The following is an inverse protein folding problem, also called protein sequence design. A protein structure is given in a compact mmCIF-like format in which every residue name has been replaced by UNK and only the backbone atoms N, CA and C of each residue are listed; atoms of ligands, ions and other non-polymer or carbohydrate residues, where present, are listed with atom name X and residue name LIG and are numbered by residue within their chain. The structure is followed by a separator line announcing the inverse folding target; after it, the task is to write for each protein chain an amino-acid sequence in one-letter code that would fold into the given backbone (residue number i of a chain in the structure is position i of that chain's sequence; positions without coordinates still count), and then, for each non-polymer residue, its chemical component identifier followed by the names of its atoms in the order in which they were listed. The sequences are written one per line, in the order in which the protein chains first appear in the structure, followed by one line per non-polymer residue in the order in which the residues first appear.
data_IF_403004874444
#
_entry.id   IF_403004874444
#
_cell.length_a   1.000
_cell.length_b   1.000
_cell.length_c   1.000
_cell.angle_alpha   90.00
_cell.angle_beta   90.00
_cell.angle_gamma   90.00
#
_symmetry.space_group_name_H-M   'P 1'
#
loop_
_entity.id
_entity.type
_entity.pdbx_description
1 polymer ?
#
# COMPACT_ATOMS: atom_id res chain seq x y z
N UNK A 1 0.85 -10.37 -2.83
CA UNK A 1 -0.01 -8.77 -3.26
C UNK A 1 0.65 -7.74 -2.11
N UNK A 2 -0.14 -7.36 -1.22
CA UNK A 2 0.71 -5.73 -0.64
C UNK A 2 0.39 -6.42 1.12
N UNK A 3 1.68 -5.86 1.93
CA UNK A 3 1.71 -6.30 2.85
C UNK A 3 1.20 -4.96 3.81
N UNK A 4 0.89 -5.32 5.10
CA UNK A 4 0.32 -4.21 6.38
C UNK A 4 1.60 -3.05 6.29
N UNK A 5 2.80 -4.07 6.74
CA UNK A 5 3.72 -2.56 6.77
C UNK A 5 4.11 -1.78 5.29
N UNK A 6 3.61 -2.74 3.91
CA UNK A 6 3.99 -2.01 2.62
C UNK A 6 2.72 -1.05 2.67
N UNK A 7 1.55 -1.14 3.25
CA UNK A 7 0.87 -0.16 3.40
C UNK A 7 1.16 1.10 4.11
N UNK A 8 1.41 1.20 5.36
CA UNK A 8 1.84 1.72 6.57
C UNK A 8 2.69 2.83 5.70
N UNK A 9 4.04 1.97 5.39
CA UNK A 9 5.36 2.36 3.99
C UNK A 9 4.83 3.34 3.74
N UNK A 10 3.79 3.13 2.48
CA UNK A 10 3.53 4.01 1.12
C UNK A 10 2.60 5.16 1.98
N UNK A 11 1.64 5.16 2.42
CA UNK A 11 0.98 5.56 3.01
C UNK A 11 2.07 7.09 3.85
N UNK A 12 3.02 6.47 4.44
CA UNK A 12 4.13 7.48 5.36
C UNK A 12 4.83 8.37 3.86
N UNK A 13 5.12 7.66 2.95
CA UNK A 13 6.09 8.57 2.06
C UNK A 13 5.17 9.10 1.11
N UNK A 14 3.77 9.29 1.21
CA UNK A 14 3.20 10.07 0.56
C UNK A 14 2.35 11.20 1.90
N UNK A 15 2.62 11.13 2.96
CA UNK A 15 2.70 11.96 3.98
C UNK A 15 0.92 12.06 3.93
N UNK A 16 0.62 11.17 3.79
CA UNK A 16 -1.36 10.49 4.20
C UNK A 16 -1.72 9.96 5.67
N UNK A 17 -2.32 10.25 6.05
CA UNK A 17 -3.09 9.70 6.91
C UNK A 17 -4.08 9.03 6.67
N UNK A 18 -4.37 7.68 7.92
CA UNK A 18 -5.42 6.82 7.16
C UNK A 18 -7.08 7.41 6.47
N UNK A 19 -7.46 8.58 6.77
CA UNK A 19 -8.20 8.94 6.04
C UNK A 19 -8.49 9.75 4.94
N UNK A 20 -7.27 10.29 4.57
CA UNK A 20 -6.85 10.56 3.21
C UNK A 20 -6.51 9.51 2.52
N UNK A 21 -6.03 8.32 2.53
CA UNK A 21 -5.57 7.15 1.90
C UNK A 21 -7.01 6.39 1.49
N UNK A 22 -8.05 6.61 2.84
CA UNK A 22 -8.99 5.75 2.69
C UNK A 22 -9.74 6.55 1.24
N UNK A 23 -9.79 7.86 1.30
CA UNK A 23 -10.88 8.86 0.28
C UNK A 23 -9.84 8.62 -0.61
N UNK A 24 -8.77 8.47 -1.04
CA UNK A 24 -8.07 8.41 -2.08
C UNK A 24 -8.48 7.20 -2.77
N UNK A 25 -7.94 6.20 -2.42
CA UNK A 25 -8.54 4.32 -3.08
C UNK A 25 -9.98 4.09 -2.70
N UNK A 26 -10.93 5.11 -2.27
CA UNK A 26 -12.48 4.85 -2.61
C UNK A 26 -12.64 3.43 -1.61
N UNK A 27 -12.17 3.34 -0.38
CA UNK A 27 -12.53 2.69 0.55
C UNK A 27 -13.01 3.20 1.73
N UNK A 28 -13.30 2.29 2.67
CA UNK A 28 -13.60 2.98 4.36
C UNK A 28 -12.50 3.03 5.19
N UNK A 29 -12.69 4.23 6.09
CA UNK A 29 -11.47 3.76 6.64
C UNK A 29 -11.37 2.90 7.53
N UNK A 30 -12.45 2.13 7.96
CA UNK A 30 -12.60 1.24 8.61
C UNK A 30 -11.45 -0.05 8.03
N UNK A 31 -11.71 0.11 7.03
CA UNK A 31 -11.28 -1.10 5.56
C UNK A 31 -9.72 -1.18 6.12
N UNK A 32 -8.88 0.52 5.86
CA UNK A 32 -7.47 0.69 6.03
C UNK A 32 -7.22 0.58 7.40
N UNK A 33 -7.48 0.57 8.65
CA UNK A 33 -7.73 0.48 9.85
C UNK A 33 -7.30 -1.15 9.98
N UNK A 34 -8.25 -2.23 9.77
CA UNK A 34 -7.78 -2.98 9.61
C UNK A 34 -7.02 -4.14 9.25
N UNK A 35 -6.61 -3.38 7.48
CA UNK A 35 -5.57 -3.82 6.72
C UNK A 35 -4.41 -3.50 7.47
N UNK A 36 -4.31 -2.22 7.77
CA UNK A 36 -2.77 -1.56 8.38
C UNK A 36 -2.22 -2.65 9.79
N UNK A 37 -3.70 -3.07 10.41
CA UNK A 37 -3.68 -4.07 11.77
C UNK A 37 -3.20 -5.34 11.62
N UNK A 38 -3.28 -5.72 10.47
CA UNK A 38 -3.09 -6.91 9.89
C UNK A 38 -1.37 -7.62 9.97
N UNK A 39 -1.07 -8.44 11.00
CA UNK A 39 0.15 -9.22 11.35
C UNK A 39 0.50 -10.41 10.36
N UNK A 40 -0.33 -10.68 8.96
CA UNK A 40 0.11 -11.76 7.96
C UNK A 40 0.63 -10.82 6.90
N UNK A 41 1.63 -11.58 6.31
CA UNK A 41 2.47 -11.11 5.03
C UNK A 41 1.79 -10.09 3.96
N UNK A 42 0.66 -10.73 4.21
CA UNK A 42 -0.52 -10.12 2.64
C UNK A 42 -1.65 -9.61 3.84
N UNK A 43 -1.83 -8.56 3.45
CA UNK A 43 -3.37 -7.99 3.85
C UNK A 43 -4.50 -8.87 3.53
N UNK A 44 -5.51 -9.13 4.25
CA UNK A 44 -6.56 -9.85 3.39
C UNK A 44 -7.64 -8.88 2.99
N UNK A 45 -8.81 -9.38 2.12
CA UNK A 45 -9.84 -8.29 1.50
C UNK A 45 -9.89 -8.77 0.57
N UNK A 46 -11.31 -8.42 0.35
CA UNK A 46 -11.91 -8.49 -1.32
C UNK A 46 -10.77 -8.01 -1.96
N UNK A 47 -11.11 -8.57 -3.23
CA UNK A 47 -9.92 -8.32 -4.40
C UNK A 47 -9.43 -7.41 -4.94
N UNK A 48 -11.42 -6.85 -5.03
CA UNK A 48 -11.60 -5.30 -5.63
C UNK A 48 -11.54 -4.44 -4.68
N UNK A 49 -11.16 -4.46 -3.29
CA UNK A 49 -10.92 -3.68 -2.41
C UNK A 49 -9.24 -3.32 -2.60
N UNK A 50 -8.53 -4.49 -2.88
CA UNK A 50 -7.42 -4.77 -2.79
C UNK A 50 -7.05 -4.01 -4.26
N UNK A 51 -7.34 -4.17 -5.14
CA UNK A 51 -7.07 -3.22 -6.19
C UNK A 51 -7.33 -2.00 -5.78
N UNK A 52 -8.39 -1.58 -5.51
CA UNK A 52 -8.33 0.29 -5.65
C UNK A 52 -7.34 0.36 -5.03
N UNK A 53 -7.30 -0.17 -3.69
CA UNK A 53 -6.10 0.52 -2.93
C UNK A 53 -4.74 0.33 -3.54
N UNK A 54 -3.89 -0.43 -4.35
CA UNK A 54 -3.04 -1.00 -5.23
C UNK A 54 -3.30 0.01 -6.12
N UNK A 55 -4.11 0.00 -7.17
CA UNK A 55 -4.18 1.18 -7.78
C UNK A 55 -3.99 2.91 -7.81
N UNK A 56 -4.71 3.11 -6.89
CA UNK A 56 -4.44 4.20 -5.82
C UNK A 56 -3.18 5.13 -5.64
N UNK A 57 -2.33 3.65 -5.22
CA UNK A 57 -0.85 4.37 -4.92
C UNK A 57 -0.20 4.09 -5.73
N UNK A 58 -0.77 3.09 -6.75
CA UNK A 58 0.23 3.41 -8.59
C UNK A 58 0.23 5.27 -8.52
N UNK A 59 -1.44 4.93 -8.85
CA UNK A 59 -1.48 6.67 -9.59
C UNK A 59 -0.82 8.08 -8.65
N UNK A 60 -0.84 7.60 -7.11
CA UNK A 60 0.07 8.31 -6.57
C UNK A 60 1.94 8.42 -6.81
N UNK A 61 1.78 7.67 -7.00
CA UNK A 61 3.59 7.54 -7.88
C UNK A 61 4.43 6.53 -6.24
N UNK A 62 3.40 5.64 -5.86
CA UNK A 62 4.39 4.14 -4.97
C UNK A 62 4.48 3.68 -5.80
N UNK A 63 5.56 2.62 -6.14
CA UNK A 63 5.94 1.35 -6.44
C UNK A 63 5.92 0.55 -5.33
N UNK A 64 5.21 -0.97 -5.39
CA UNK A 64 5.35 -1.72 -4.06
C UNK A 64 6.32 -2.79 -4.88
N UNK A 65 7.22 -3.18 -3.90
CA UNK A 65 8.17 -4.63 -4.23
C UNK A 65 8.16 -5.17 -3.24
N UNK A 66 7.75 -6.49 -4.12
CA UNK A 66 7.44 -7.94 -3.79
C UNK A 66 9.15 -8.57 -3.60
N UNK A 67 8.37 -9.48 -2.76
CA UNK A 67 9.74 -10.41 -2.82
C UNK A 67 10.48 -10.66 -3.68
N UNK A 68 12.11 -10.57 -3.80
CA UNK A 68 12.93 -11.14 -4.86
C UNK A 68 12.39 -10.30 -6.36
N UNK A 69 11.79 -9.14 -6.02
CA UNK A 69 11.21 -8.07 -7.16
C UNK A 69 13.01 -7.21 -7.37
N UNK A 70 13.17 -6.50 -8.42
CA UNK A 70 14.25 -6.09 -8.71
C UNK A 70 14.58 -4.81 -8.29
N UNK A 71 15.34 -4.82 -7.02
CA UNK A 71 15.56 -3.46 -6.69
C UNK A 71 17.20 -4.13 -5.49
N UNK A 72 17.76 -3.26 -4.72
CA UNK A 72 18.76 -4.05 -4.25
C UNK A 72 19.05 -4.83 -3.11
N UNK A 73 17.87 -5.47 -2.37
CA UNK A 73 17.58 -6.53 -1.69
C UNK A 73 16.38 -7.60 -1.82
N UNK A 74 16.12 -8.42 -1.30
CA UNK A 74 14.98 -9.35 -1.38
C UNK A 74 13.55 -9.30 -0.77
N UNK A 75 13.80 -8.62 0.20
CA UNK A 75 12.25 -8.57 0.71
C UNK A 75 11.59 -7.52 0.76
N UNK A 76 9.95 -7.33 0.80
CA UNK A 76 9.47 -6.89 0.09
C UNK A 76 9.69 -5.26 0.40
N UNK A 77 9.02 -4.34 -0.10
CA UNK A 77 9.25 -2.48 0.35
C UNK A 77 8.40 -1.46 -0.54
N UNK A 78 8.77 -0.52 -0.57
CA UNK A 78 7.88 0.23 -1.47
C UNK A 78 8.62 1.37 -1.83
N UNK A 79 8.74 2.19 -2.78
CA UNK A 79 9.01 3.31 -3.23
C UNK A 79 8.45 4.22 -4.26
N UNK A 80 8.71 5.67 -4.17
CA UNK A 80 8.06 6.49 -4.77
C UNK A 80 8.80 6.26 -5.52
N UNK A 81 7.96 6.70 -7.22
CA UNK A 81 8.25 6.64 -8.55
C UNK A 81 8.92 8.20 -8.41
N UNK A 82 10.32 7.80 -9.79
CA UNK A 82 11.75 8.93 -9.47
C UNK A 82 10.04 9.96 -10.19
N UNK A 83 9.99 11.27 -9.68
CA UNK A 83 9.20 12.80 -10.33
C UNK A 83 10.29 13.47 -11.25
N UNK A 84 9.35 13.57 -12.60
CA UNK A 84 10.21 14.33 -13.26
C UNK A 84 10.23 16.21 -12.83
#
# INVERSE_FOLDING_TARGET
MISAAQLRAARALLGLDQRSLAALAGVSLPTIQRMEASRDEHVRGVVSTLSKIVAALDAAGIELIGNEQPSQGRGRGVRLKAVR
#
